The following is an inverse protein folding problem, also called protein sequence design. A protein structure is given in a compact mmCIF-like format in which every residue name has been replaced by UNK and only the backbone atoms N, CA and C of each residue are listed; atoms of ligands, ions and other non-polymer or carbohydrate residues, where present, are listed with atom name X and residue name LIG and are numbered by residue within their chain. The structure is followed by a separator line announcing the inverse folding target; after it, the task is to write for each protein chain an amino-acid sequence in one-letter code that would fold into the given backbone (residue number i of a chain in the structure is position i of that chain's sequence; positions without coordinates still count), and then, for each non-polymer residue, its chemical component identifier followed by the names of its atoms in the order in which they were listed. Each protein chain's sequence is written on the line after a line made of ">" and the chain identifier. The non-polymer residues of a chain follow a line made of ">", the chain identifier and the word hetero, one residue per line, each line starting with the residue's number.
data_IF_789740937147
#
_entry.id   IF_789740937147
#
_cell.length_a   1.000
_cell.length_b   1.000
_cell.length_c   1.000
_cell.angle_alpha   90.00
_cell.angle_beta   90.00
_cell.angle_gamma   90.00
#
_symmetry.space_group_name_H-M   'P 1'
#
loop_
_entity.id
_entity.type
_entity.pdbx_description
1 polymer ?
#
# COMPACT_ATOMS: atom_id res chain seq x y z
N UNK A 1 43.99 -56.69 12.45
CA UNK A 1 43.71 -57.60 11.62
C UNK A 1 42.18 -57.21 11.27
N UNK A 2 42.07 -56.46 10.19
CA UNK A 2 42.00 -56.05 8.62
C UNK A 2 41.19 -55.09 8.54
N UNK A 3 41.09 -54.15 7.31
CA UNK A 3 40.46 -54.17 6.03
C UNK A 3 38.79 -53.22 6.31
N UNK A 4 38.79 -52.44 6.37
CA UNK A 4 38.65 -51.08 5.03
C UNK A 4 37.62 -52.06 3.93
N UNK A 5 36.26 -51.44 3.36
CA UNK A 5 36.35 -50.24 2.53
C UNK A 5 34.84 -50.41 2.13
N UNK A 6 34.17 -49.16 1.53
CA UNK A 6 32.89 -48.89 0.50
C UNK A 6 31.41 -49.34 0.72
N UNK A 7 31.13 -48.03 0.54
CA UNK A 7 29.44 -47.87 -0.18
C UNK A 7 28.66 -49.02 -0.36
N UNK A 8 27.51 -48.42 -0.42
CA UNK A 8 26.69 -48.43 -1.30
C UNK A 8 25.45 -47.07 -1.11
N UNK A 9 25.42 -46.52 -1.92
CA UNK A 9 24.45 -45.01 -1.91
C UNK A 9 22.93 -45.72 -2.30
N UNK A 10 21.85 -45.73 -1.17
CA UNK A 10 20.46 -45.73 -1.27
C UNK A 10 19.89 -44.13 -1.57
N UNK A 11 19.43 -43.13 -2.34
CA UNK A 11 18.91 -42.59 -2.74
C UNK A 11 17.43 -42.66 -2.36
N UNK A 12 16.97 -42.27 -1.28
CA UNK A 12 15.59 -41.69 -1.21
C UNK A 12 15.20 -40.42 -1.48
N UNK A 13 14.91 -39.45 -2.37
CA UNK A 13 14.12 -38.08 -2.01
C UNK A 13 12.71 -38.03 -1.63
N UNK A 14 13.12 -37.49 -0.30
CA UNK A 14 11.53 -36.93 0.94
C UNK A 14 11.35 -36.03 0.00
N UNK A 15 10.98 -35.68 -0.95
CA UNK A 15 10.02 -34.61 -1.32
C UNK A 15 8.80 -34.55 -0.42
N UNK A 16 9.15 -33.70 0.67
CA UNK A 16 8.61 -33.11 1.32
C UNK A 16 7.68 -32.02 0.58
N UNK A 17 6.46 -32.13 0.26
CA UNK A 17 5.41 -31.29 -0.09
C UNK A 17 5.22 -30.67 1.06
N UNK A 18 5.98 -29.46 1.15
CA UNK A 18 5.68 -28.27 1.94
C UNK A 18 4.45 -27.34 1.05
N UNK A 19 3.29 -27.64 0.93
CA UNK A 19 1.91 -26.80 0.65
C UNK A 19 2.09 -26.60 -0.34
N UNK A 20 1.46 -26.74 -1.60
CA UNK A 20 0.57 -25.81 -2.77
C UNK A 20 -0.22 -24.96 -1.77
N UNK A 21 0.20 -23.48 -1.75
CA UNK A 21 0.01 -22.31 -0.99
C UNK A 21 1.20 -21.14 -1.04
N UNK A 22 1.15 -20.80 -2.36
CA UNK A 22 2.02 -19.71 -2.61
C UNK A 22 1.88 -18.62 -2.09
N UNK A 23 3.03 -18.58 -1.23
CA UNK A 23 3.14 -17.25 -0.25
C UNK A 23 3.14 -16.07 -1.62
N UNK A 24 1.95 -15.67 -1.94
CA UNK A 24 1.55 -14.63 -2.61
C UNK A 24 2.20 -12.88 -1.80
N UNK A 25 3.18 -12.53 -1.55
CA UNK A 25 3.77 -11.73 -1.21
C UNK A 25 3.61 -10.50 -1.76
N UNK A 26 2.37 -9.77 -1.34
CA UNK A 26 1.88 -8.50 -2.11
C UNK A 26 3.44 -7.41 -2.21
N UNK A 27 3.69 -7.27 -3.38
CA UNK A 27 4.56 -6.89 -3.38
C UNK A 27 4.21 -4.92 -3.96
N UNK A 28 4.35 -4.74 -2.34
CA UNK A 28 4.31 -3.43 -2.04
C UNK A 28 5.53 -2.65 -3.29
N UNK A 29 5.20 -1.75 -4.36
CA UNK A 29 6.38 -1.06 -4.84
C UNK A 29 5.92 0.15 -4.65
N UNK A 30 7.30 0.74 -4.05
CA UNK A 30 7.41 2.59 -4.02
C UNK A 30 8.05 2.94 -5.35
N UNK A 31 7.65 3.78 -5.86
CA UNK A 31 8.44 4.54 -6.97
C UNK A 31 8.26 6.48 -6.76
N UNK A 32 8.91 6.88 -7.37
CA UNK A 32 8.90 8.50 -7.41
C UNK A 32 9.09 9.08 -8.74
N UNK A 33 7.91 9.73 -9.79
CA UNK A 33 8.26 10.33 -10.62
C UNK A 33 8.53 11.81 -10.35
N UNK A 34 9.81 12.19 -10.82
CA UNK A 34 10.03 13.70 -10.67
C UNK A 34 9.91 14.68 -11.95
N UNK A 35 8.18 15.60 -11.78
CA UNK A 35 8.68 16.57 -12.82
C UNK A 35 9.27 18.02 -13.14
N UNK A 36 8.73 18.74 -13.74
CA UNK A 36 9.54 20.04 -13.49
C UNK A 36 8.57 20.74 -12.31
N UNK A 37 7.56 20.40 -12.07
CA UNK A 37 6.82 21.67 -10.46
C UNK A 37 6.55 20.53 -9.94
N UNK A 38 6.35 19.35 -9.62
CA UNK A 38 6.34 18.45 -8.15
C UNK A 38 6.58 17.27 -8.74
N UNK A 39 7.02 16.55 -7.51
CA UNK A 39 7.73 15.47 -6.87
C UNK A 39 6.40 14.04 -6.78
N UNK A 40 5.91 13.39 -7.98
CA UNK A 40 4.90 12.30 -7.24
C UNK A 40 5.61 11.08 -7.11
N UNK A 41 4.95 10.68 -5.56
CA UNK A 41 5.55 9.85 -5.12
C UNK A 41 4.47 8.39 -5.55
N UNK A 42 4.76 7.21 -5.57
CA UNK A 42 3.56 6.19 -5.81
C UNK A 42 3.71 4.93 -4.73
N UNK A 43 2.67 4.47 -4.47
CA UNK A 43 2.36 3.37 -3.54
C UNK A 43 1.40 2.24 -3.94
N UNK A 44 1.92 1.48 -4.56
CA UNK A 44 1.14 0.42 -4.78
C UNK A 44 0.99 -0.88 -4.10
N UNK A 45 0.28 -1.91 -3.97
CA UNK A 45 -0.17 -2.81 -2.81
C UNK A 45 -1.17 -3.18 -3.00
N UNK A 46 -2.26 -3.85 -2.27
CA UNK A 46 -3.17 -4.51 -2.02
C UNK A 46 -3.63 -4.25 -0.51
N UNK A 47 -5.01 -4.30 0.46
CA UNK A 47 -5.41 -4.47 1.49
C UNK A 47 -6.86 -5.18 1.38
N UNK A 48 -7.16 -5.89 2.29
CA UNK A 48 -8.85 -6.12 2.99
C UNK A 48 -9.44 -4.95 3.76
N UNK A 49 -8.64 -4.35 5.12
CA UNK A 49 -8.97 -4.02 5.78
C UNK A 49 -8.64 -2.25 5.81
N UNK A 50 -7.31 -2.32 5.66
CA UNK A 50 -6.99 -0.71 5.69
C UNK A 50 -5.35 -0.85 5.35
N UNK A 51 -5.10 0.40 4.77
CA UNK A 51 -3.54 0.55 4.88
C UNK A 51 -3.11 1.95 4.84
N UNK A 52 -1.91 2.67 5.19
CA UNK A 52 -1.07 3.97 5.61
C UNK A 52 -0.47 4.08 4.45
N UNK A 53 -0.64 5.20 3.96
CA UNK A 53 0.00 5.88 3.06
C UNK A 53 1.12 6.82 3.85
N UNK A 54 2.48 7.07 2.59
CA UNK A 54 3.62 8.15 3.13
C UNK A 54 3.26 9.27 4.13
N UNK A 55 3.33 9.39 5.12
CA UNK A 55 3.34 10.74 5.55
C UNK A 55 3.70 11.98 4.42
N UNK A 56 2.87 13.28 4.25
CA UNK A 56 2.67 14.48 3.42
C UNK A 56 3.20 15.39 4.92
N UNK A 57 4.25 16.43 3.92
CA UNK A 57 4.25 17.62 4.61
C UNK A 57 4.28 19.28 4.09
N UNK A 58 3.34 19.53 3.48
CA UNK A 58 2.86 20.60 2.48
C UNK A 58 3.97 21.42 3.08
N UNK A 59 4.99 22.02 1.50
CA UNK A 59 6.00 22.43 1.93
C UNK A 59 5.26 24.29 1.06
N UNK A 60 4.37 24.26 0.50
CA UNK A 60 3.58 25.69 -0.29
C UNK A 60 2.25 24.83 -0.22
N UNK A 61 0.99 26.09 -0.45
CA UNK A 61 0.06 25.82 -0.52
C UNK A 61 -0.77 25.15 0.14
N UNK A 62 -2.13 25.33 0.64
CA UNK A 62 -3.52 25.06 1.18
C UNK A 62 -3.63 23.53 0.45
N UNK A 63 -3.35 22.58 -0.31
CA UNK A 63 -3.91 21.66 -0.70
C UNK A 63 -3.00 20.16 -1.18
N UNK A 64 -3.51 19.49 -0.73
CA UNK A 64 -3.22 17.90 -1.02
C UNK A 64 -4.01 17.35 -2.27
N UNK A 65 -2.82 16.74 -3.48
CA UNK A 65 -3.00 16.31 -4.90
C UNK A 65 -3.15 15.23 -4.99
N UNK A 66 -3.96 13.60 -4.25
CA UNK A 66 -3.67 12.70 -4.43
C UNK A 66 -4.13 12.33 -5.78
N UNK A 67 -3.86 10.76 -5.71
CA UNK A 67 -4.70 9.66 -6.65
C UNK A 67 -5.06 8.27 -6.00
N UNK A 68 -5.86 7.44 -6.56
CA UNK A 68 -5.97 6.21 -6.20
C UNK A 68 -6.13 5.60 -7.63
N UNK A 69 -6.17 4.66 -7.90
CA UNK A 69 -5.97 3.78 -9.26
C UNK A 69 -6.88 2.19 -8.13
N UNK A 70 -7.62 1.73 -8.47
CA UNK A 70 -8.08 0.62 -7.30
C UNK A 70 -8.92 -0.25 -8.32
N UNK A 71 -8.67 -1.82 -8.02
CA UNK A 71 -9.29 -2.92 -8.57
C UNK A 71 -9.79 -4.16 -7.87
N UNK A 72 -11.31 -4.59 -8.26
CA UNK A 72 -11.87 -5.08 -6.66
C UNK A 72 -12.63 -5.93 -7.33
N UNK A 73 -12.93 -7.08 -6.72
CA UNK A 73 -14.03 -8.17 -7.50
C UNK A 73 -15.61 -7.42 -7.01
N UNK A 74 -15.61 -6.51 -6.05
CA UNK A 74 -16.79 -6.48 -5.61
C UNK A 74 -16.45 -4.45 -5.71
N UNK A 75 -17.68 -4.05 -6.17
CA UNK A 75 -18.03 -2.93 -6.40
C UNK A 75 -18.68 -1.66 -5.49
N UNK A 76 -18.61 -0.83 -5.63
CA UNK A 76 -18.69 0.49 -4.41
C UNK A 76 -17.68 1.07 -4.27
N UNK A 77 -17.23 1.65 -2.86
CA UNK A 77 -16.64 2.68 -2.70
C UNK A 77 -16.03 2.38 -1.20
N UNK A 78 -14.32 2.98 -1.43
CA UNK A 78 -13.93 2.66 0.66
C UNK A 78 -13.76 4.23 0.84
N UNK A 79 -12.76 4.44 2.06
CA UNK A 79 -12.50 5.41 2.58
C UNK A 79 -11.09 5.78 2.12
N UNK A 80 -10.94 6.68 1.57
CA UNK A 80 -9.84 8.07 1.85
C UNK A 80 -9.34 8.69 2.92
N UNK A 81 -9.28 8.66 4.23
CA UNK A 81 -8.92 9.59 5.13
C UNK A 81 -8.22 10.55 5.50
N UNK A 82 -7.82 11.66 5.27
CA UNK A 82 -6.69 12.48 5.47
C UNK A 82 -6.56 12.67 7.02
N UNK A 83 -5.96 12.23 7.49
CA UNK A 83 -5.21 12.53 8.92
C UNK A 83 -3.93 12.88 9.62
N UNK A 84 -4.31 13.71 10.38
CA UNK A 84 -3.48 15.26 10.49
C UNK A 84 -2.79 15.08 11.99
N UNK A 85 -1.24 14.90 12.04
CA UNK A 85 -0.61 14.31 13.11
C UNK A 85 -0.93 15.97 14.63
N UNK A 86 -1.25 15.66 15.16
CA UNK A 86 -1.35 17.08 16.48
C UNK A 86 -1.08 16.06 17.59
N UNK A 87 0.28 16.90 18.16
CA UNK A 87 1.22 16.67 19.52
C UNK A 87 1.19 14.84 19.23
N UNK A 88 1.52 14.17 18.14
CA UNK A 88 1.87 13.02 17.91
C UNK A 88 0.39 11.61 17.63
N UNK A 89 -0.37 12.45 17.95
CA UNK A 89 -1.21 11.45 17.72
C UNK A 89 -2.41 11.65 16.28
N UNK A 90 -2.75 10.51 15.63
CA UNK A 90 -3.10 11.26 14.34
C UNK A 90 -5.11 11.04 14.52
N UNK A 91 -5.21 12.00 13.88
CA UNK A 91 -6.16 12.71 14.35
C UNK A 91 -7.07 12.40 12.70
N UNK A 92 -8.20 12.01 12.16
CA UNK A 92 -9.40 12.07 11.74
C UNK A 92 -9.28 13.47 11.16
N UNK A 93 -9.05 14.02 9.59
CA UNK A 93 -9.12 15.49 8.94
C UNK A 93 -10.32 15.52 7.88
N UNK A 94 -10.44 14.64 7.14
CA UNK A 94 -11.31 15.28 6.22
C UNK A 94 -11.01 13.26 5.25
N UNK A 95 -12.63 13.10 4.71
CA UNK A 95 -12.95 11.80 4.50
C UNK A 95 -13.35 11.90 2.83
N UNK A 96 -12.59 11.14 1.93
CA UNK A 96 -13.31 10.92 0.31
C UNK A 96 -13.31 9.60 0.03
N UNK A 97 -14.44 9.11 -0.54
CA UNK A 97 -14.66 8.01 -1.19
C UNK A 97 -14.54 7.18 -2.79
N UNK A 98 -13.20 7.23 -2.41
CA UNK A 98 -12.73 6.40 -3.66
C UNK A 98 -13.59 5.39 -4.43
N UNK A 99 -13.31 5.45 -5.83
CA UNK A 99 -14.37 3.85 -6.06
C UNK A 99 -13.17 2.76 -5.92
N UNK A 100 -14.03 1.77 -5.82
CA UNK A 100 -13.15 0.19 -5.40
C UNK A 100 -12.89 -0.63 -6.77
N UNK A 101 -13.07 0.21 -8.06
CA UNK A 101 -12.65 -0.45 -9.20
C UNK A 101 -12.70 1.17 -9.89
N UNK A 102 -11.78 1.45 -10.68
CA UNK A 102 -11.27 2.65 -11.79
C UNK A 102 -10.18 3.46 -10.64
N UNK A 103 -9.74 4.71 -11.19
CA UNK A 103 -9.30 5.60 -10.89
C UNK A 103 -10.01 7.30 -9.97
N UNK A 104 -9.75 7.44 -9.01
CA UNK A 104 -10.40 8.91 -8.53
C UNK A 104 -9.44 9.44 -8.14
N UNK A 105 -9.57 10.76 -8.33
CA UNK A 105 -8.91 11.83 -7.89
C UNK A 105 -8.92 12.14 -6.79
N UNK A 106 -8.02 12.75 -5.50
CA UNK A 106 -8.30 12.81 -4.31
C UNK A 106 -7.81 14.57 -4.34
N UNK A 107 -8.26 15.63 -4.04
CA UNK A 107 -7.79 17.03 -3.72
C UNK A 107 -7.86 17.23 -2.47
N UNK A 108 -7.38 17.31 -1.21
CA UNK A 108 -7.82 17.72 0.26
C UNK A 108 -7.42 19.32 0.15
N UNK A 109 -8.58 20.05 0.05
CA UNK A 109 -8.42 21.44 0.59
C UNK A 109 -8.30 21.68 2.15
N UNK A 110 -8.20 23.26 2.35
CA UNK A 110 -7.66 23.49 3.79
C UNK A 110 -6.71 22.69 4.28
N UNK A 111 -5.50 22.44 3.68
CA UNK A 111 -4.50 21.68 4.77
C UNK A 111 -3.60 22.55 4.43
N UNK A 112 -3.16 22.67 6.25
CA UNK A 112 -2.29 23.98 6.97
C UNK A 112 -0.90 23.22 6.40
N UNK A 113 -0.30 24.46 5.61
CA UNK A 113 1.14 24.41 5.78
C UNK A 113 1.96 24.18 6.93
N UNK A 114 3.00 22.90 6.94
CA UNK A 114 3.84 22.71 7.97
C UNK A 114 3.55 21.62 8.43
N UNK A 115 2.14 21.39 8.60
CA UNK A 115 1.37 20.29 9.26
C UNK A 115 1.46 19.01 8.56
N UNK A 116 1.35 17.65 9.44
CA UNK A 116 2.24 16.50 9.05
C UNK A 116 0.56 15.99 8.73
N UNK A 117 0.68 15.25 7.86
CA UNK A 117 -0.44 14.40 7.47
C UNK A 117 -0.18 13.09 6.61
N UNK A 118 -1.43 12.06 6.82
CA UNK A 118 -1.34 10.83 5.76
C UNK A 118 -2.42 10.45 5.82
N UNK A 119 -2.89 9.66 5.00
CA UNK A 119 -4.14 9.05 4.30
C UNK A 119 -4.05 7.74 4.29
N UNK A 120 -5.16 6.85 4.98
CA UNK A 120 -5.73 6.01 5.35
C UNK A 120 -6.46 4.94 4.10
N UNK A 121 -6.07 4.51 3.46
CA UNK A 121 -7.60 3.59 2.80
C UNK A 121 -8.18 2.49 3.69
N UNK A 122 -9.37 2.63 3.83
CA UNK A 122 -9.78 1.73 4.66
C UNK A 122 -11.02 0.99 4.23
N UNK A 123 -11.29 -0.04 3.83
CA UNK A 123 -12.21 -1.05 2.99
C UNK A 123 -13.00 -1.29 4.35
N UNK A 124 -14.31 -1.53 4.04
CA UNK A 124 -15.37 -2.01 5.24
C UNK A 124 -16.21 -3.06 4.80
N UNK A 125 -15.79 -3.41 3.53
CA UNK A 125 -15.97 -4.83 2.74
C UNK A 125 -15.28 -5.94 2.56
N UNK A 126 -15.26 -7.26 3.15
CA UNK A 126 -14.64 -8.39 2.69
C UNK A 126 -13.26 -8.35 1.68
N UNK A 127 -14.05 -8.19 0.24
CA UNK A 127 -13.22 -8.17 -0.84
C UNK A 127 -12.11 -7.89 -0.44
N UNK A 128 -10.60 -8.05 -0.84
CA UNK A 128 -9.42 -7.38 -1.00
C UNK A 128 -9.23 -6.32 -2.26
N UNK A 129 -8.77 -5.13 -1.94
CA UNK A 129 -8.36 -4.40 -3.03
C UNK A 129 -7.08 -3.92 -3.30
N UNK A 130 -6.78 -4.17 -4.92
CA UNK A 130 -5.22 -3.82 -5.42
C UNK A 130 -5.37 -2.38 -5.55
N UNK A 131 -4.36 -2.07 -5.73
CA UNK A 131 -4.26 -0.11 -5.41
C UNK A 131 -2.73 -0.20 -6.03
N UNK A 132 -3.02 1.47 -6.79
CA UNK A 132 -1.71 2.02 -7.07
C UNK A 132 -2.30 3.58 -6.22
N UNK A 133 -1.86 3.98 -5.06
CA UNK A 133 -1.73 5.27 -4.98
C UNK A 133 -0.69 5.71 -5.53
N UNK A 134 -1.49 7.60 -5.54
CA UNK A 134 0.02 8.63 -5.87
C UNK A 134 -0.48 9.67 -5.09
N UNK A 135 0.47 10.48 -5.05
CA UNK A 135 0.81 11.92 -4.05
C UNK A 135 1.79 13.21 -4.71
N UNK A 136 1.42 14.22 -5.20
CA UNK A 136 2.28 15.57 -5.74
C UNK A 136 2.73 15.88 -4.28
N UNK A 137 4.04 16.23 -4.42
CA UNK A 137 4.48 17.00 -3.05
C UNK A 137 5.57 18.08 -3.61
#
# INVERSE_FOLDING_TARGET
>A
MKKRIILAIALALVLSFSSLGGTQKAVAADWTSTGSIWTTYYHSGSFSSYVYQRTIKPSSGSTILAGVQANSSETGTFKAILQKSVNGVWQNYRTKYPTKNGYTALTFYDVTQGATYRIKLENTGSSKIDYTFNVKQ
#
